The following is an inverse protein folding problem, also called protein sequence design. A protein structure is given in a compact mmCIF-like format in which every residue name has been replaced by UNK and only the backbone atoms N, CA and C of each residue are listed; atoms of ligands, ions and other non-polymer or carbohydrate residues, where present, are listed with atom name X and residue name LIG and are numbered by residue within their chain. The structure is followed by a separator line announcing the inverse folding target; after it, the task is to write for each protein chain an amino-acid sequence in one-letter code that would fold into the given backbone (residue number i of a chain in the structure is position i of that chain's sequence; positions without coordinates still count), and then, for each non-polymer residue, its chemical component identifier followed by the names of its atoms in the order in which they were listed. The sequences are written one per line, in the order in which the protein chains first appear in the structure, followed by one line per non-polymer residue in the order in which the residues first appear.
data_IF_074301205985
#
_entry.id   IF_074301205985
#
_cell.length_a   1.000
_cell.length_b   1.000
_cell.length_c   1.000
_cell.angle_alpha   90.00
_cell.angle_beta   90.00
_cell.angle_gamma   90.00
#
_symmetry.space_group_name_H-M   'P 1'
#
loop_
_entity.id
_entity.type
_entity.pdbx_description
1 polymer ?
#
# COMPACT_ATOMS: atom_id res chain seq x y z
N UNK A 1 38.01 -27.84 36.38
CA UNK A 1 39.27 -26.54 35.88
C UNK A 1 38.19 -25.58 35.86
N UNK A 2 38.17 -24.95 36.72
CA UNK A 2 36.81 -23.52 37.26
C UNK A 2 37.37 -22.19 36.36
N UNK A 3 36.67 -21.99 35.69
CA UNK A 3 36.80 -20.42 35.12
C UNK A 3 36.27 -19.56 35.73
N UNK A 4 37.28 -18.48 35.95
CA UNK A 4 36.47 -17.06 36.57
C UNK A 4 36.24 -16.28 35.36
N UNK A 5 35.19 -16.03 35.12
CA UNK A 5 34.54 -14.56 34.53
C UNK A 5 35.20 -13.58 35.01
N UNK A 6 35.72 -12.39 34.35
CA UNK A 6 35.89 -11.53 34.66
C UNK A 6 34.46 -10.32 35.12
N UNK A 7 34.43 -9.66 36.34
CA UNK A 7 33.36 -9.03 36.45
C UNK A 7 33.39 -7.24 35.30
N UNK A 8 32.65 -7.23 34.82
CA UNK A 8 32.84 -5.91 34.33
C UNK A 8 31.91 -4.74 34.51
N UNK A 9 32.00 -3.22 34.93
CA UNK A 9 31.45 -2.58 35.93
C UNK A 9 30.06 -2.08 35.21
N UNK A 10 29.31 -2.03 36.38
CA UNK A 10 27.51 -1.43 36.04
C UNK A 10 28.05 -0.30 36.06
N UNK A 11 27.18 0.76 34.76
CA UNK A 11 27.09 2.37 34.74
C UNK A 11 26.01 2.16 33.60
N UNK A 12 24.81 2.95 34.84
CA UNK A 12 23.41 2.50 34.16
C UNK A 12 23.38 3.83 33.28
N UNK A 13 22.73 4.76 32.23
CA UNK A 13 22.13 5.38 31.79
C UNK A 13 20.95 5.00 30.58
N UNK A 14 19.65 4.57 31.51
CA UNK A 14 18.74 4.21 30.37
C UNK A 14 17.43 5.17 31.43
N UNK A 15 17.77 6.85 31.08
CA UNK A 15 16.53 7.61 31.04
C UNK A 15 16.62 9.06 29.58
N UNK A 16 15.98 8.39 28.65
CA UNK A 16 14.99 9.82 28.22
C UNK A 16 14.35 8.89 27.06
N UNK A 17 13.57 7.78 26.60
CA UNK A 17 12.83 7.60 25.72
C UNK A 17 11.43 7.56 25.79
N UNK A 18 11.43 8.27 26.66
CA UNK A 18 9.73 8.27 27.35
C UNK A 18 8.98 9.46 26.90
N UNK A 19 10.01 10.58 27.03
CA UNK A 19 9.19 11.74 26.44
C UNK A 19 9.31 12.16 24.63
N UNK A 20 9.53 11.25 23.96
CA UNK A 20 9.85 11.46 22.55
C UNK A 20 7.85 10.99 22.40
N UNK A 21 7.45 10.17 22.80
CA UNK A 21 6.11 9.84 22.60
C UNK A 21 4.73 10.20 22.70
N UNK A 22 4.92 11.21 23.31
CA UNK A 22 3.71 12.22 23.67
C UNK A 22 3.40 13.62 22.89
N UNK A 23 3.88 13.46 21.74
CA UNK A 23 3.51 14.83 21.06
C UNK A 23 2.60 14.83 19.71
N UNK A 24 1.94 13.80 20.03
CA UNK A 24 1.23 13.63 18.44
C UNK A 24 -0.55 14.01 18.88
N UNK A 25 -0.77 15.03 18.36
CA UNK A 25 -1.90 15.39 18.10
C UNK A 25 -3.76 14.50 18.82
N UNK A 26 -4.03 15.37 19.88
CA UNK A 26 -5.37 15.01 20.75
C UNK A 26 -6.35 15.14 19.94
N UNK A 27 -6.79 15.50 18.52
CA UNK A 27 -8.03 16.21 18.05
C UNK A 27 -8.37 15.88 16.64
N UNK A 28 -8.04 14.41 16.73
CA UNK A 28 -8.58 13.54 15.51
C UNK A 28 -9.62 12.66 16.06
N UNK A 29 -10.83 13.22 16.10
CA UNK A 29 -12.32 12.56 15.76
C UNK A 29 -12.69 11.76 14.82
N UNK A 30 -12.71 10.28 15.17
CA UNK A 30 -12.79 9.32 14.54
C UNK A 30 -14.39 8.90 14.24
N UNK A 31 -14.94 9.23 13.09
CA UNK A 31 -16.48 8.33 13.23
C UNK A 31 -16.54 6.79 12.94
N UNK A 32 -18.00 6.79 13.50
CA UNK A 32 -17.40 4.84 13.70
C UNK A 32 -17.84 4.43 12.54
N UNK A 33 -17.01 3.71 11.58
CA UNK A 33 -17.15 2.42 10.52
C UNK A 33 -18.29 1.62 10.91
N UNK A 34 -20.04 1.47 10.26
CA UNK A 34 -20.57 1.00 9.64
C UNK A 34 -21.25 0.92 8.07
N UNK A 35 -20.62 0.81 7.44
CA UNK A 35 -20.88 0.20 6.21
C UNK A 35 -20.06 -0.31 5.02
N UNK A 36 -19.48 -1.51 5.42
CA UNK A 36 -19.12 -2.24 4.15
C UNK A 36 -19.13 -3.70 4.67
N UNK A 37 -20.11 -4.19 4.91
CA UNK A 37 -20.98 -5.62 4.52
C UNK A 37 -21.95 -5.28 2.93
N UNK A 38 -21.59 -5.76 2.32
CA UNK A 38 -22.20 -6.37 0.68
C UNK A 38 -21.27 -6.13 -0.30
N UNK A 39 -21.14 -7.55 -0.64
CA UNK A 39 -20.92 -7.95 -1.89
C UNK A 39 -19.42 -8.44 -1.66
N UNK A 40 -19.20 -9.75 -1.72
CA UNK A 40 -19.12 -10.32 -3.27
C UNK A 40 -19.64 -11.94 -2.76
N UNK A 41 -20.66 -12.50 -3.84
CA UNK A 41 -20.85 -13.93 -3.47
C UNK A 41 -21.40 -14.02 -5.21
N UNK A 42 -20.52 -14.61 -6.06
CA UNK A 42 -20.79 -15.23 -7.35
C UNK A 42 -19.90 -15.80 -8.31
N UNK A 43 -19.38 -17.34 -7.78
CA UNK A 43 -18.61 -17.92 -8.36
C UNK A 43 -19.12 -18.49 -10.05
N UNK A 44 -18.48 -18.65 -10.90
CA UNK A 44 -18.03 -19.54 -12.04
C UNK A 44 -19.49 -20.28 -12.57
N UNK A 45 -19.72 -20.00 -13.87
CA UNK A 45 -20.01 -21.16 -14.91
C UNK A 45 -19.62 -20.94 -16.75
N UNK A 46 -19.30 -21.93 -17.05
CA UNK A 46 -18.92 -21.78 -18.56
C UNK A 46 -19.81 -23.02 -19.20
N UNK A 47 -20.59 -22.57 -20.25
CA UNK A 47 -21.25 -23.15 -21.40
C UNK A 47 -22.52 -23.91 -21.03
N UNK A 48 -23.38 -23.95 -21.96
CA UNK A 48 -24.36 -24.49 -23.04
C UNK A 48 -25.42 -24.48 -23.91
N UNK A 49 -25.42 -24.78 -25.08
CA UNK A 49 -25.98 -23.89 -25.87
C UNK A 49 -27.75 -23.82 -26.27
N UNK A 50 -28.68 -23.10 -26.56
CA UNK A 50 -29.73 -23.16 -27.59
C UNK A 50 -31.02 -23.20 -26.09
N UNK A 51 -32.19 -21.98 -26.63
CA UNK A 51 -33.05 -21.87 -27.36
C UNK A 51 -33.95 -20.46 -27.54
N UNK A 52 -34.64 -19.89 -28.16
CA UNK A 52 -35.45 -18.98 -28.38
C UNK A 52 -36.45 -18.23 -27.10
N UNK A 53 -36.88 -17.25 -27.33
CA UNK A 53 -37.86 -16.34 -26.73
C UNK A 53 -38.55 -16.35 -25.42
N UNK A 54 -39.16 -15.21 -25.25
CA UNK A 54 -39.32 -13.93 -25.14
C UNK A 54 -39.60 -13.41 -23.56
N UNK A 55 -39.20 -12.49 -22.89
CA UNK A 55 -40.21 -11.32 -22.09
C UNK A 55 -39.41 -10.17 -21.63
N UNK A 56 -39.58 -8.85 -22.10
CA UNK A 56 -39.54 -7.73 -21.12
C UNK A 56 -40.27 -7.34 -20.60
N UNK A 57 -40.61 -7.18 -19.02
CA UNK A 57 -41.00 -6.37 -18.03
C UNK A 57 -40.87 -6.61 -16.79
N UNK A 58 -39.82 -5.51 -16.08
CA UNK A 58 -39.77 -6.05 -14.27
C UNK A 58 -38.54 -4.49 -14.08
N UNK A 59 -38.64 -3.26 -15.32
CA UNK A 59 -37.66 -2.51 -15.08
C UNK A 59 -37.90 -0.65 -14.50
N UNK A 60 -39.67 -0.82 -14.46
CA UNK A 60 -40.11 0.79 -14.36
C UNK A 60 -40.66 0.58 -13.01
N UNK A 61 -40.34 -0.25 -11.76
CA UNK A 61 -40.86 -0.12 -10.47
C UNK A 61 -39.92 1.11 -10.00
N UNK A 62 -38.59 0.47 -9.67
CA UNK A 62 -37.37 0.54 -9.22
C UNK A 62 -37.23 2.45 -9.37
N UNK A 63 -37.26 2.68 -10.52
CA UNK A 63 -37.49 4.51 -10.51
C UNK A 63 -38.15 5.30 -10.03
N UNK A 64 -39.28 4.91 -9.82
CA UNK A 64 -40.50 5.60 -9.26
C UNK A 64 -40.48 5.72 -7.54
N UNK A 65 -39.49 4.71 -7.10
CA UNK A 65 -39.50 4.79 -4.96
C UNK A 65 -38.02 5.73 -4.83
N UNK A 66 -37.45 6.06 -5.60
CA UNK A 66 -36.21 7.25 -5.59
C UNK A 66 -36.56 8.11 -5.85
N UNK A 67 -37.92 8.86 -6.43
CA UNK A 67 -38.53 10.23 -6.91
C UNK A 67 -39.80 10.47 -5.56
N UNK A 68 -40.48 9.38 -4.76
CA UNK A 68 -41.08 9.75 -3.90
C UNK A 68 -40.30 9.83 -2.50
N UNK A 69 -39.00 9.29 -2.69
CA UNK A 69 -38.07 9.74 -1.23
C UNK A 69 -37.48 10.87 -1.43
N UNK A 70 -37.15 11.45 -2.51
CA UNK A 70 -35.97 12.58 -2.99
C UNK A 70 -37.74 13.86 -2.67
N UNK A 71 -38.72 14.20 -2.73
CA UNK A 71 -39.98 14.43 -2.71
C UNK A 71 -40.09 15.02 -0.82
N UNK A 72 -40.00 13.52 -0.60
CA UNK A 72 -40.22 13.13 0.73
C UNK A 72 -39.24 14.57 1.81
N UNK A 73 -38.15 14.19 1.09
CA UNK A 73 -36.90 15.30 2.07
C UNK A 73 -37.37 16.13 1.32
N UNK A 74 -37.24 16.66 0.20
CA UNK A 74 -37.83 17.98 0.22
C UNK A 74 -39.14 18.54 1.09
N UNK A 75 -40.11 18.03 1.08
CA UNK A 75 -40.71 17.91 2.34
C UNK A 75 -41.00 18.61 3.78
N UNK A 76 -39.46 17.87 4.07
CA UNK A 76 -39.09 17.90 5.24
C UNK A 76 -38.51 19.37 5.68
N UNK A 77 -37.66 19.80 4.52
CA UNK A 77 -37.00 20.72 4.70
C UNK A 77 -37.59 22.17 4.56
N UNK A 78 -38.41 21.75 3.69
CA UNK A 78 -39.16 23.39 3.70
C UNK A 78 -40.36 23.94 5.22
N UNK A 79 -40.45 22.43 6.00
CA UNK A 79 -40.86 23.02 7.03
C UNK A 79 -40.20 23.34 8.30
N UNK A 80 -38.85 22.95 7.71
CA UNK A 80 -37.54 23.21 9.19
C UNK A 80 -37.60 25.06 8.78
N UNK A 81 -37.68 25.28 7.40
CA UNK A 81 -37.38 26.89 7.35
C UNK A 81 -38.13 27.37 7.99
N UNK A 82 -39.73 27.04 8.24
CA UNK A 82 -40.78 28.41 8.54
C UNK A 82 -40.55 28.45 9.99
N UNK A 83 -40.42 27.78 10.94
CA UNK A 83 -39.99 27.79 12.32
C UNK A 83 -39.44 28.81 13.59
N UNK A 84 -38.29 29.47 12.36
CA UNK A 84 -37.26 29.71 13.91
C UNK A 84 -36.73 31.35 12.93
N UNK A 85 -37.70 31.87 12.01
CA UNK A 85 -37.14 33.24 12.18
C UNK A 85 -38.09 34.57 12.51
N UNK A 86 -37.96 35.06 13.84
CA UNK A 86 -38.20 36.12 13.99
C UNK A 86 -37.61 37.26 13.27
N UNK A 87 -38.29 38.12 12.55
CA UNK A 87 -38.07 39.05 11.98
C UNK A 87 -37.50 39.88 12.85
N UNK A 88 -36.31 40.88 12.49
CA UNK A 88 -36.03 42.01 13.90
C UNK A 88 -36.72 43.13 13.59
N UNK A 89 -37.46 43.76 14.88
CA UNK A 89 -38.02 44.91 14.86
C UNK A 89 -37.55 45.49 14.28
N UNK A 90 -38.83 46.46 13.46
CA UNK A 90 -38.42 48.05 12.45
C UNK A 90 -37.65 48.97 12.90
N UNK A 91 -36.62 49.03 12.13
CA UNK A 91 -35.71 50.64 12.16
C UNK A 91 -36.44 51.57 12.98
N UNK A 92 -36.34 52.54 13.80
CA UNK A 92 -36.83 53.53 14.06
C UNK A 92 -36.67 54.82 12.76
N UNK A 93 -37.42 55.67 12.47
CA UNK A 93 -37.78 56.55 12.09
C UNK A 93 -36.46 57.44 11.27
N UNK A 94 -35.94 57.11 10.21
CA UNK A 94 -34.84 58.24 9.03
C UNK A 94 -35.17 59.49 9.40
N UNK A 95 -35.15 60.14 9.96
CA UNK A 95 -35.25 61.93 9.64
C UNK A 95 -34.61 62.69 8.59
N UNK A 96 -34.81 62.76 7.73
CA UNK A 96 -33.37 63.43 6.68
C UNK A 96 -33.58 65.04 6.95
N UNK A 97 -32.69 65.35 7.73
CA UNK A 97 -32.16 66.55 8.24
C UNK A 97 -30.88 66.92 6.69
N UNK A 98 -31.64 67.25 5.79
CA UNK A 98 -30.67 67.96 5.10
C UNK A 98 -31.30 68.05 3.15
N UNK A 99 -31.80 69.42 2.63
CA UNK A 99 -32.27 69.26 1.68
C UNK A 99 -31.44 69.56 0.72
N UNK A 100 -31.67 68.44 -0.41
CA UNK A 100 -30.84 67.88 -1.00
C UNK A 100 -30.57 69.26 -2.76
N UNK A 101 -29.63 69.45 -3.40
CA UNK A 101 -29.76 70.80 -3.58
C UNK A 101 -30.18 70.52 -5.44
N UNK A 102 -31.35 71.27 -6.05
CA UNK A 102 -31.98 71.05 -7.38
C UNK A 102 -30.52 71.49 -8.15
N UNK A 103 -30.19 70.54 -9.52
CA UNK A 103 -29.90 70.59 -10.31
C UNK A 103 -28.33 69.87 -10.90
N UNK A 104 -28.93 69.35 -11.95
CA UNK A 104 -27.98 69.05 -12.97
C UNK A 104 -28.42 67.67 -13.40
N UNK A 105 -29.78 67.58 -14.30
CA UNK A 105 -30.90 66.64 -15.11
C UNK A 105 -29.15 65.77 -15.83
N UNK A 106 -28.68 64.59 -15.33
CA UNK A 106 -27.63 63.20 -16.24
C UNK A 106 -28.81 62.18 -16.62
N UNK A 107 -28.45 61.94 -17.87
CA UNK A 107 -29.89 60.68 -18.48
C UNK A 107 -29.74 59.45 -17.20
N UNK A 108 -29.47 59.47 -16.15
CA UNK A 108 -30.04 58.53 -14.96
C UNK A 108 -31.64 58.91 -14.08
N UNK A 109 -31.68 60.39 -14.24
CA UNK A 109 -33.04 60.60 -13.77
C UNK A 109 -34.52 60.40 -14.43
N UNK A 110 -34.40 59.93 -15.27
CA UNK A 110 -35.85 58.90 -15.52
C UNK A 110 -35.59 57.50 -14.93
N UNK A 111 -34.49 56.79 -14.91
CA UNK A 111 -34.41 55.99 -13.61
C UNK A 111 -34.63 55.80 -12.68
N UNK A 112 -34.29 57.08 -11.75
CA UNK A 112 -34.57 57.76 -10.60
C UNK A 112 -35.68 57.54 -10.36
N UNK A 113 -36.48 58.74 -11.36
CA UNK A 113 -37.98 58.40 -10.89
C UNK A 113 -39.08 57.40 -11.59
N UNK A 114 -38.63 56.51 -11.97
CA UNK A 114 -38.99 55.64 -12.44
C UNK A 114 -39.33 54.55 -11.53
N UNK A 115 -38.10 54.51 -10.79
CA UNK A 115 -37.67 53.74 -9.59
C UNK A 115 -38.23 54.35 -8.00
N UNK A 116 -38.50 55.63 -7.98
CA UNK A 116 -39.25 56.20 -6.90
C UNK A 116 -40.84 56.37 -7.32
N UNK A 117 -41.26 55.97 -8.42
CA UNK A 117 -42.90 55.42 -8.79
C UNK A 117 -43.03 53.81 -8.42
N UNK A 118 -42.16 53.49 -8.43
CA UNK A 118 -42.28 51.88 -7.82
C UNK A 118 -42.53 51.51 -6.65
N UNK A 119 -43.95 50.86 -6.09
CA UNK A 119 -44.25 50.56 -4.80
C UNK A 119 -43.55 49.95 -3.96
N UNK A 120 -43.82 49.48 -2.49
CA UNK A 120 -42.30 48.53 -2.18
C UNK A 120 -42.40 47.26 -2.65
N UNK A 121 -43.89 46.70 -3.46
CA UNK A 121 -43.73 45.26 -3.74
C UNK A 121 -43.25 45.49 -5.22
N UNK A 122 -43.30 46.25 -5.99
CA UNK A 122 -42.47 46.25 -7.40
C UNK A 122 -41.37 46.21 -6.91
N UNK A 123 -40.54 46.89 -5.84
CA UNK A 123 -39.24 46.91 -5.69
C UNK A 123 -38.50 45.65 -5.10
N UNK A 124 -39.51 45.05 -4.57
CA UNK A 124 -39.11 43.65 -4.02
C UNK A 124 -39.02 42.65 -5.15
N UNK A 125 -40.18 42.31 -6.37
CA UNK A 125 -40.13 41.44 -7.34
C UNK A 125 -38.75 41.68 -8.23
N UNK A 126 -38.53 43.64 -8.38
CA UNK A 126 -37.06 43.37 -9.15
C UNK A 126 -35.55 43.50 -8.27
N UNK A 127 -36.20 43.22 -7.40
CA UNK A 127 -34.69 42.74 -5.93
C UNK A 127 -34.74 41.35 -6.25
N UNK A 128 -35.69 40.45 -6.19
CA UNK A 128 -36.01 39.09 -6.38
C UNK A 128 -35.33 38.70 -7.21
N UNK A 129 -35.64 38.90 -8.86
CA UNK A 129 -34.98 38.78 -9.89
C UNK A 129 -33.66 39.46 -10.30
N UNK A 130 -33.44 40.41 -9.66
CA UNK A 130 -31.88 40.62 -9.81
C UNK A 130 -31.08 39.55 -8.99
N UNK A 131 -31.53 38.75 -7.98
CA UNK A 131 -31.06 37.91 -7.08
C UNK A 131 -30.92 36.29 -7.79
N UNK A 132 -31.98 36.43 -8.39
CA UNK A 132 -32.17 34.80 -8.91
C UNK A 132 -31.48 35.18 -10.44
N UNK A 133 -31.01 36.36 -11.12
CA UNK A 133 -30.15 36.29 -12.24
C UNK A 133 -28.33 36.08 -11.95
N UNK A 134 -28.33 36.86 -10.83
CA UNK A 134 -27.43 36.51 -10.11
C UNK A 134 -26.72 35.34 -9.32
N UNK A 135 -27.74 34.69 -9.00
CA UNK A 135 -27.49 32.94 -8.56
C UNK A 135 -27.40 32.06 -10.22
N UNK A 136 -28.33 32.38 -11.10
CA UNK A 136 -27.84 32.00 -12.49
C UNK A 136 -26.44 31.74 -13.03
N UNK A 137 -26.07 33.45 -12.91
CA UNK A 137 -24.79 33.57 -13.55
C UNK A 137 -23.29 32.86 -12.66
N UNK A 138 -24.25 32.59 -11.34
CA UNK A 138 -23.00 31.95 -10.77
C UNK A 138 -22.74 30.61 -10.88
N UNK A 139 -24.01 30.28 -10.65
CA UNK A 139 -24.76 28.61 -10.74
C UNK A 139 -23.62 27.81 -12.59
N UNK A 140 -24.08 28.88 -13.15
CA UNK A 140 -23.17 28.69 -14.63
C UNK A 140 -21.97 28.80 -15.14
N UNK A 141 -21.20 29.69 -13.82
CA UNK A 141 -19.86 30.17 -13.78
C UNK A 141 -19.40 28.47 -12.90
N UNK A 142 -20.05 28.29 -11.82
CA UNK A 142 -19.86 27.19 -11.24
C UNK A 142 -19.54 25.77 -12.12
N UNK A 143 -20.98 25.89 -12.84
CA UNK A 143 -20.90 24.11 -13.86
C UNK A 143 -20.20 24.34 -15.19
N UNK A 144 -19.48 26.12 -15.42
CA UNK A 144 -18.26 25.72 -16.13
C UNK A 144 -16.99 24.95 -15.80
N UNK A 145 -17.09 25.62 -14.57
CA UNK A 145 -15.36 25.33 -13.89
C UNK A 145 -15.14 24.57 -13.51
N UNK A 146 -16.47 23.37 -13.19
CA UNK A 146 -16.59 22.11 -12.46
C UNK A 146 -16.53 21.35 -13.73
N UNK A 147 -17.20 21.54 -15.26
CA UNK A 147 -16.79 21.11 -16.24
C UNK A 147 -15.52 20.96 -16.24
N UNK A 148 -14.23 21.75 -16.87
CA UNK A 148 -13.06 22.12 -17.27
C UNK A 148 -12.26 22.17 -16.25
N UNK A 149 -12.70 21.55 -14.61
CA UNK A 149 -11.42 20.63 -13.56
C UNK A 149 -11.97 19.24 -13.84
N UNK A 150 -13.18 18.63 -14.60
CA UNK A 150 -13.53 17.33 -14.70
C UNK A 150 -12.45 17.17 -16.33
N UNK A 151 -12.43 18.05 -17.41
CA UNK A 151 -11.95 17.63 -18.48
C UNK A 151 -10.22 17.78 -18.56
N UNK A 152 -9.82 18.51 -17.33
CA UNK A 152 -8.35 18.74 -17.27
C UNK A 152 -7.96 17.69 -16.61
N UNK A 153 -8.71 16.64 -15.41
CA UNK A 153 -8.60 15.83 -15.05
C UNK A 153 -8.31 13.95 -15.82
N UNK A 154 -9.27 14.56 -16.71
CA UNK A 154 -9.80 13.26 -17.39
C UNK A 154 -7.95 13.48 -18.67
N UNK A 155 -7.67 14.91 -19.26
CA UNK A 155 -6.48 15.00 -19.70
C UNK A 155 -5.02 14.62 -19.33
N UNK A 156 -5.10 14.63 -17.88
CA UNK A 156 -4.05 14.48 -17.21
C UNK A 156 -3.84 12.80 -17.12
N UNK A 157 -4.88 12.26 -16.92
CA UNK A 157 -5.11 11.07 -16.70
C UNK A 157 -4.47 10.02 -18.43
N UNK A 158 -4.59 11.06 -19.25
CA UNK A 158 -4.57 10.50 -20.63
C UNK A 158 -3.37 10.58 -20.70
N UNK A 159 -2.44 11.46 -20.34
CA UNK A 159 -1.14 11.59 -20.65
C UNK A 159 -0.45 10.82 -19.60
N UNK A 160 -1.21 10.28 -18.49
CA UNK A 160 -0.13 9.33 -16.99
C UNK A 160 -0.45 8.08 -18.73
N UNK A 161 -1.15 7.61 -19.15
CA UNK A 161 -1.30 6.79 -19.78
C UNK A 161 -0.33 6.04 -21.01
N UNK A 162 -0.22 7.49 -21.50
CA UNK A 162 0.45 7.90 -22.83
C UNK A 162 2.24 7.56 -22.57
N UNK A 163 2.33 8.40 -21.07
CA UNK A 163 3.87 7.81 -21.22
C UNK A 163 4.24 6.35 -20.19
N UNK A 164 3.06 5.72 -19.72
CA UNK A 164 3.14 4.30 -19.49
C UNK A 164 3.53 3.68 -20.53
N UNK A 165 2.75 3.96 -21.47
CA UNK A 165 2.67 3.03 -23.11
C UNK A 165 3.90 3.24 -23.57
N UNK A 166 4.77 4.28 -23.49
CA UNK A 166 6.09 4.85 -24.16
C UNK A 166 7.13 3.94 -23.21
N UNK A 167 7.24 4.67 -21.87
CA UNK A 167 8.45 3.72 -21.14
C UNK A 167 8.00 2.44 -21.13
N UNK A 168 6.72 1.14 -21.41
CA UNK A 168 6.47 -0.15 -21.74
C UNK A 168 7.24 -0.37 -22.86
N UNK A 169 6.89 0.32 -24.23
CA UNK A 169 7.65 -0.04 -25.48
C UNK A 169 8.86 0.43 -24.92
N UNK A 170 9.69 1.37 -24.34
CA UNK A 170 10.83 1.45 -24.18
C UNK A 170 11.75 0.10 -23.59
N UNK A 171 11.50 -0.44 -22.29
CA UNK A 171 11.40 -1.43 -21.92
C UNK A 171 11.91 -2.27 -22.59
N UNK A 172 10.64 -2.46 -23.46
CA UNK A 172 10.09 -3.78 -24.10
C UNK A 172 11.84 -3.59 -25.52
N UNK A 173 11.77 -2.59 -26.10
CA UNK A 173 13.23 -2.68 -27.21
C UNK A 173 14.52 -2.94 -25.86
N UNK A 174 14.91 -2.51 -24.96
CA UNK A 174 15.70 -2.69 -24.09
C UNK A 174 15.96 -3.85 -24.06
N UNK A 175 15.24 -4.71 -23.64
CA UNK A 175 15.18 -6.16 -23.21
C UNK A 175 15.37 -6.66 -24.86
N UNK A 176 14.28 -6.30 -25.47
CA UNK A 176 15.00 -6.94 -27.30
C UNK A 176 16.63 -6.57 -27.53
N UNK A 177 17.41 -5.65 -26.96
CA UNK A 177 18.58 -5.29 -27.47
C UNK A 177 19.53 -6.18 -26.97
N UNK A 178 18.94 -6.76 -25.66
CA UNK A 178 19.76 -7.83 -24.72
C UNK A 178 19.45 -9.24 -24.99
N UNK A 179 18.44 -9.37 -25.44
CA UNK A 179 17.85 -10.67 -26.34
C UNK A 179 18.46 -11.17 -27.69
N UNK A 180 18.54 -10.21 -28.74
CA UNK A 180 19.04 -10.31 -29.67
C UNK A 180 20.55 -10.96 -29.52
N UNK A 181 21.21 -10.80 -28.96
CA UNK A 181 22.57 -11.20 -29.22
C UNK A 181 23.06 -12.33 -28.34
N UNK A 182 21.81 -13.14 -27.61
CA UNK A 182 21.77 -14.02 -27.07
C UNK A 182 21.45 -15.04 -27.77
N UNK A 183 20.17 -14.99 -28.57
CA UNK A 183 19.84 -15.46 -29.63
C UNK A 183 20.97 -16.00 -30.72
N UNK A 184 21.58 -14.65 -31.27
CA UNK A 184 22.71 -15.08 -31.98
C UNK A 184 24.25 -16.00 -31.81
N UNK A 185 23.97 -15.66 -29.83
CA UNK A 185 24.93 -16.65 -29.56
C UNK A 185 24.49 -18.67 -29.45
N UNK A 186 22.92 -18.16 -29.56
CA UNK A 186 22.65 -19.37 -29.12
C UNK A 186 22.28 -20.45 -30.71
N UNK A 187 22.22 -20.01 -32.01
CA UNK A 187 22.73 -20.33 -32.97
C UNK A 187 24.19 -20.52 -33.65
N UNK A 188 24.86 -20.04 -32.93
CA UNK A 188 26.25 -20.56 -32.84
C UNK A 188 26.50 -21.71 -32.35
N UNK A 189 26.18 -22.02 -31.18
CA UNK A 189 26.48 -22.96 -30.18
C UNK A 189 25.48 -24.32 -30.89
N UNK A 190 24.33 -24.26 -32.54
CA UNK A 190 23.31 -24.84 -32.28
C UNK A 190 24.97 -25.52 -33.49
N UNK A 191 25.68 -24.69 -33.91
CA UNK A 191 26.22 -25.55 -35.36
C UNK A 191 26.69 -27.04 -34.98
N UNK A 192 26.71 -27.69 -35.58
CA UNK A 192 27.30 -29.15 -35.40
C UNK A 192 28.94 -29.01 -35.86
N UNK A 193 29.53 -29.08 -34.57
CA UNK A 193 31.10 -29.03 -34.61
C UNK A 193 31.95 -27.51 -33.81
N UNK A 194 30.80 -26.96 -33.37
CA UNK A 194 30.90 -25.33 -32.47
C UNK A 194 32.22 -25.88 -31.31
N UNK A 195 31.72 -27.15 -30.74
CA UNK A 195 32.42 -27.97 -29.54
C UNK A 195 33.64 -28.17 -30.01
N UNK A 196 34.19 -28.91 -30.90
CA UNK A 196 35.45 -29.34 -31.73
C UNK A 196 36.47 -28.55 -31.83
N UNK A 197 36.03 -26.86 -32.06
CA UNK A 197 37.08 -26.00 -31.81
C UNK A 197 37.35 -25.44 -30.41
N UNK A 198 36.94 -25.45 -29.82
CA UNK A 198 37.38 -24.81 -28.19
C UNK A 198 38.34 -25.51 -27.58
N UNK A 199 38.64 -26.85 -27.74
CA UNK A 199 39.55 -27.96 -27.42
C UNK A 199 41.23 -27.57 -27.66
N UNK A 200 41.58 -26.57 -28.09
CA UNK A 200 43.35 -25.94 -28.04
C UNK A 200 43.41 -24.97 -27.54
N UNK A 201 44.60 -24.82 -26.34
CA UNK A 201 45.36 -24.04 -25.74
C UNK A 201 45.23 -23.74 -24.12
N UNK A 202 46.10 -23.11 -23.14
CA UNK A 202 46.06 -24.20 -22.05
C UNK A 202 45.82 -22.96 -20.87
N UNK A 203 45.67 -23.19 -19.56
CA UNK A 203 45.40 -22.73 -18.61
C UNK A 203 45.89 -20.98 -18.55
N UNK A 204 45.44 -20.32 -18.34
CA UNK A 204 45.74 -18.88 -17.38
C UNK A 204 45.42 -18.26 -15.79
N UNK A 205 46.55 -18.21 -15.50
CA UNK A 205 46.83 -17.14 -14.28
C UNK A 205 45.02 -16.66 -13.42
N UNK A 206 45.18 -17.30 -12.08
CA UNK A 206 44.41 -16.75 -11.37
C UNK A 206 44.04 -15.51 -11.52
N UNK A 207 42.09 -15.07 -11.55
CA UNK A 207 41.49 -13.53 -11.22
C UNK A 207 41.30 -13.34 -10.03
N UNK A 208 41.81 -11.86 -9.94
CA UNK A 208 41.47 -10.81 -9.07
C UNK A 208 39.94 -10.84 -8.59
N UNK A 209 39.21 -10.97 -7.35
CA UNK A 209 37.76 -10.95 -7.16
C UNK A 209 36.92 -10.31 -7.25
N UNK A 210 36.31 -10.05 -8.65
CA UNK A 210 35.15 -8.84 -8.78
C UNK A 210 34.34 -9.66 -8.69
N UNK A 211 33.31 -9.13 -7.40
CA UNK A 211 32.33 -9.13 -7.07
C UNK A 211 31.29 -9.75 -7.61
N UNK A 212 30.56 -11.06 -7.85
CA UNK A 212 29.43 -11.80 -8.54
C UNK A 212 28.69 -10.72 -8.83
N UNK A 213 28.47 -10.39 -9.99
CA UNK A 213 26.88 -9.77 -10.33
C UNK A 213 25.99 -11.16 -10.28
N UNK A 214 25.43 -11.20 -9.19
CA UNK A 214 24.44 -12.17 -9.14
C UNK A 214 22.80 -11.98 -9.52
N UNK A 215 22.78 -12.37 -10.74
CA UNK A 215 21.49 -12.57 -11.57
C UNK A 215 20.48 -12.25 -10.87
N UNK A 216 19.90 -11.45 -9.94
CA UNK A 216 18.86 -11.72 -8.96
C UNK A 216 17.54 -12.43 -9.85
N UNK A 217 17.39 -11.68 -10.76
CA UNK A 217 16.01 -12.49 -11.67
C UNK A 217 16.07 -13.48 -11.80
N UNK A 218 17.08 -14.60 -12.02
CA UNK A 218 17.53 -16.14 -12.42
C UNK A 218 17.29 -16.61 -10.71
N UNK A 219 17.82 -16.16 -9.87
CA UNK A 219 17.81 -16.35 -8.52
C UNK A 219 16.47 -16.52 -8.22
N UNK A 220 15.33 -15.48 -8.15
CA UNK A 220 14.29 -15.58 -7.99
C UNK A 220 13.44 -16.23 -9.03
N UNK A 221 13.61 -16.59 -10.37
CA UNK A 221 13.46 -17.24 -11.48
C UNK A 221 12.92 -18.94 -10.59
N UNK A 222 14.61 -19.38 -10.02
CA UNK A 222 14.67 -20.52 -10.12
C UNK A 222 13.97 -20.88 -8.37
N UNK A 223 13.86 -19.63 -7.69
CA UNK A 223 13.13 -19.73 -6.45
C UNK A 223 11.35 -19.70 -6.77
N UNK A 224 10.89 -19.36 -8.05
CA UNK A 224 10.05 -19.68 -8.39
C UNK A 224 9.62 -21.00 -8.77
N UNK A 225 10.55 -21.77 -9.52
CA UNK A 225 10.16 -22.81 -9.94
C UNK A 225 10.66 -23.94 -9.45
N UNK A 226 11.06 -23.72 -7.58
CA UNK A 226 11.35 -24.59 -6.71
C UNK A 226 10.20 -24.27 -5.64
N UNK A 227 9.66 -23.12 -5.58
CA UNK A 227 8.27 -22.99 -4.76
C UNK A 227 6.92 -23.60 -5.43
N UNK A 228 7.09 -23.61 -6.81
CA UNK A 228 6.06 -24.45 -7.56
C UNK A 228 6.39 -26.13 -8.18
N UNK A 229 7.63 -26.49 -7.20
CA UNK A 229 7.77 -28.01 -7.52
C UNK A 229 7.47 -29.02 -6.44
N UNK A 230 7.28 -27.77 -4.78
CA UNK A 230 7.22 -27.91 -3.73
C UNK A 230 5.99 -28.46 -3.82
N UNK A 231 4.74 -27.09 -3.60
CA UNK A 231 3.82 -26.94 -3.95
C UNK A 231 3.13 -28.62 -4.42
N UNK A 232 3.42 -29.26 -5.52
CA UNK A 232 3.06 -30.33 -5.66
C UNK A 232 3.44 -31.59 -4.85
N UNK A 233 4.80 -31.31 -4.18
CA UNK A 233 4.84 -32.51 -3.46
C UNK A 233 4.31 -32.58 -1.96
N UNK A 234 4.32 -31.06 -1.65
CA UNK A 234 2.99 -31.11 -0.16
C UNK A 234 1.90 -31.19 -0.40
N UNK A 235 1.45 -31.33 -1.95
CA UNK A 235 -0.20 -31.09 -2.11
C UNK A 235 -0.38 -32.42 -1.73
N UNK A 236 0.87 -33.74 -2.06
CA UNK A 236 0.50 -35.09 -1.79
C UNK A 236 0.96 -35.90 -0.17
N UNK A 237 1.58 -35.13 0.67
CA UNK A 237 1.72 -35.18 1.86
C UNK A 237 1.18 -34.81 3.28
N UNK A 238 0.64 -33.39 3.00
CA UNK A 238 0.03 -32.62 4.18
C UNK A 238 -1.53 -32.56 3.64
N UNK A 239 -1.78 -33.12 5.14
CA UNK A 239 -3.36 -33.98 4.58
C UNK A 239 -4.56 -32.24 4.83
N UNK A 240 -5.04 -32.23 4.39
CA UNK A 240 -6.24 -30.93 3.63
C UNK A 240 -6.06 -29.52 4.61
N UNK A 241 -6.13 -29.88 6.56
CA UNK A 241 -5.86 -28.37 6.92
C UNK A 241 -4.12 -27.93 7.28
N UNK A 242 -3.45 -28.50 7.21
CA UNK A 242 -1.91 -28.13 7.03
C UNK A 242 -2.21 -27.49 5.19
N UNK A 243 -2.13 -28.04 3.93
CA UNK A 243 -1.99 -27.39 2.97
C UNK A 243 -2.23 -26.15 2.82
N UNK A 244 -3.67 -26.02 3.46
CA UNK A 244 -4.23 -24.28 3.14
C UNK A 244 -3.12 -23.10 3.76
N UNK A 245 -2.58 -23.66 4.76
CA UNK A 245 -1.66 -22.82 5.74
C UNK A 245 -0.57 -22.39 4.77
N UNK A 246 0.13 -23.20 4.54
CA UNK A 246 1.37 -23.13 3.50
C UNK A 246 0.91 -22.55 2.44
N UNK A 247 -0.07 -22.79 1.75
CA UNK A 247 -0.04 -22.23 -0.04
C UNK A 247 -1.00 -21.26 -0.19
N UNK A 248 -1.86 -20.69 1.22
CA UNK A 248 -2.04 -19.42 1.54
C UNK A 248 -0.58 -18.34 1.96
N UNK A 249 0.14 -18.83 2.81
CA UNK A 249 1.17 -18.72 2.93
C UNK A 249 2.20 -18.27 1.87
N UNK A 250 2.30 -19.15 0.89
CA UNK A 250 3.31 -18.86 -0.51
C UNK A 250 2.98 -18.08 -1.10
N UNK A 251 1.18 -18.25 -1.27
CA UNK A 251 0.47 -17.22 -2.46
C UNK A 251 0.71 -15.84 -1.66
N UNK A 252 1.08 -15.69 -0.47
CA UNK A 252 0.70 -14.27 0.32
C UNK A 252 2.19 -13.93 -0.10
N UNK A 253 3.21 -14.70 -0.21
CA UNK A 253 4.68 -14.28 -0.32
C UNK A 253 5.32 -14.00 -1.87
N UNK A 254 4.04 -14.81 -2.48
CA UNK A 254 4.12 -14.02 -3.93
C UNK A 254 3.50 -13.06 -4.45
N UNK A 255 2.33 -12.78 -3.78
CA UNK A 255 1.46 -11.72 -4.14
C UNK A 255 2.65 -10.27 -3.60
N UNK A 256 2.99 -10.28 -2.41
CA UNK A 256 4.27 -9.54 -1.90
C UNK A 256 5.64 -9.53 -2.96
N UNK A 257 6.12 -10.17 -3.62
CA UNK A 257 7.33 -10.25 -4.30
C UNK A 257 6.93 -9.80 -5.82
N UNK A 258 5.33 -9.54 -6.03
CA UNK A 258 4.55 -9.25 -7.17
C UNK A 258 4.56 -7.88 -7.38
N UNK A 259 3.18 -7.49 -6.00
CA UNK A 259 3.09 -6.00 -5.81
C UNK A 259 4.32 -4.89 -5.73
N UNK A 260 5.78 -5.41 -5.06
CA UNK A 260 7.34 -5.07 -5.48
C UNK A 260 7.62 -5.02 -6.76
N UNK A 261 7.48 -5.30 -7.23
CA UNK A 261 8.35 -5.90 -8.69
C UNK A 261 7.01 -4.57 -9.31
N UNK A 262 5.64 -4.41 -9.08
CA UNK A 262 4.99 -3.71 -9.72
C UNK A 262 5.25 -2.26 -9.20
N UNK A 263 5.35 -2.50 -8.20
CA UNK A 263 5.19 -1.26 -7.73
C UNK A 263 6.62 -0.19 -7.89
N UNK A 264 6.97 0.12 -9.17
CA UNK A 264 7.90 1.09 -9.83
C UNK A 264 9.27 1.16 -8.98
N UNK A 265 9.92 0.73 -8.81
CA UNK A 265 11.45 1.10 -8.35
C UNK A 265 12.17 0.87 -6.98
N UNK A 266 10.81 0.06 -6.21
CA UNK A 266 11.29 -0.46 -5.29
C UNK A 266 12.42 -1.94 -5.27
N UNK A 267 13.12 -2.51 -4.76
CA UNK A 267 14.23 -3.39 -4.60
C UNK A 267 13.31 -4.40 -4.16
N UNK A 268 13.33 -5.59 -4.63
CA UNK A 268 12.86 -7.07 -4.29
C UNK A 268 13.33 -7.01 -2.66
N UNK A 269 14.34 -7.35 -2.81
CA UNK A 269 15.22 -7.40 -1.11
C UNK A 269 14.44 -6.35 -0.45
N UNK A 270 14.59 -4.66 -0.42
CA UNK A 270 14.17 -4.29 0.64
C UNK A 270 12.60 -4.41 1.35
N UNK A 271 11.69 -5.08 -0.07
CA UNK A 271 10.40 -5.41 0.28
C UNK A 271 10.55 -6.68 1.32
N UNK A 272 11.46 -7.42 0.98
CA UNK A 272 11.67 -8.67 2.10
C UNK A 272 11.71 -8.34 3.25
N UNK A 273 13.33 -6.95 3.47
CA UNK A 273 13.24 -6.51 4.64
C UNK A 273 12.61 -6.23 5.36
N UNK A 274 11.59 -5.51 4.46
CA UNK A 274 10.60 -4.74 5.11
C UNK A 274 9.40 -5.64 5.81
N UNK A 275 9.59 -6.58 5.50
CA UNK A 275 8.57 -7.87 5.77
C UNK A 275 9.18 -8.25 7.13
N UNK A 276 10.15 -8.55 6.70
CA UNK A 276 10.96 -9.33 7.91
C UNK A 276 10.65 -8.51 9.09
N UNK A 277 11.31 -7.07 9.33
CA UNK A 277 10.90 -6.28 10.65
C UNK A 277 9.27 -6.12 11.05
N UNK A 278 8.46 -5.89 9.87
CA UNK A 278 7.01 -6.07 10.30
C UNK A 278 6.25 -7.06 11.06
N UNK A 279 7.03 -8.57 10.11
CA UNK A 279 6.84 -9.97 11.20
C UNK A 279 7.20 -9.97 12.61
N UNK A 280 8.25 -8.93 12.54
CA UNK A 280 9.63 -9.01 14.29
C UNK A 280 9.15 -8.61 15.10
N UNK A 281 8.25 -7.06 14.25
CA UNK A 281 7.53 -6.35 15.48
C UNK A 281 6.63 -6.55 15.92
N UNK A 282 5.41 -7.30 15.05
CA UNK A 282 4.49 -8.44 15.47
C UNK A 282 4.74 -9.40 16.02
N UNK A 283 5.52 -9.96 16.30
CA UNK A 283 6.00 -11.19 17.14
C UNK A 283 6.10 -10.45 18.86
N UNK A 284 7.10 -9.50 19.01
CA UNK A 284 7.19 -8.69 19.79
C UNK A 284 5.96 -8.02 20.79
N UNK A 285 5.39 -7.51 19.57
CA UNK A 285 3.92 -6.92 20.65
C UNK A 285 3.03 -8.06 20.88
N UNK A 286 2.64 -9.08 20.00
CA UNK A 286 2.40 -9.84 20.35
C UNK A 286 2.60 -10.45 22.03
N UNK A 287 3.73 -10.30 22.41
CA UNK A 287 4.31 -11.32 23.30
C UNK A 287 4.26 -10.13 24.69
N UNK A 288 3.48 -9.46 24.35
CA UNK A 288 2.85 -9.09 25.83
C UNK A 288 1.66 -9.94 26.98
N UNK A 289 2.01 -10.11 28.16
CA UNK A 289 0.76 -10.87 28.69
C UNK A 289 -0.32 -10.26 28.94
N UNK A 290 -0.55 -9.08 28.28
CA UNK A 290 -1.72 -8.10 28.56
C UNK A 290 -2.55 -8.28 27.30
N UNK A 291 -1.97 -8.89 25.96
CA UNK A 291 -2.60 -9.40 24.81
C UNK A 291 -3.62 -10.27 24.92
N UNK A 292 -5.38 -10.45 25.09
CA UNK A 292 -5.81 -11.48 25.99
C UNK A 292 -6.42 -12.73 24.60
N UNK A 293 -6.24 -12.68 23.72
CA UNK A 293 -6.27 -13.82 22.54
C UNK A 293 -4.72 -14.08 22.06
N UNK A 294 -4.53 -15.49 21.91
CA UNK A 294 -3.17 -15.83 21.27
C UNK A 294 -3.59 -16.08 19.67
N UNK A 295 -3.12 -14.79 19.00
CA UNK A 295 -3.71 -15.12 17.87
C UNK A 295 -2.71 -16.03 16.61
N UNK A 296 -3.41 -17.05 16.97
CA UNK A 296 -2.93 -18.31 15.81
C UNK A 296 -1.05 -18.61 15.90
N UNK A 297 -1.33 -19.76 16.77
CA UNK A 297 0.61 -20.36 16.81
C UNK A 297 0.65 -19.77 15.41
N UNK A 298 2.56 -19.62 15.58
CA UNK A 298 3.43 -19.18 14.26
C UNK A 298 4.03 -20.49 14.47
N UNK A 299 4.15 -20.73 12.71
CA UNK A 299 4.76 -22.24 12.64
C UNK A 299 6.17 -21.96 11.76
N UNK A 300 6.82 -22.55 11.72
CA UNK A 300 8.38 -22.47 11.11
C UNK A 300 8.26 -21.52 10.03
N UNK A 301 7.55 -22.07 9.11
CA UNK A 301 8.19 -21.79 7.84
C UNK A 301 6.90 -20.02 7.40
N UNK A 302 6.19 -19.86 8.97
CA UNK A 302 5.58 -18.18 9.04
C UNK A 302 6.72 -17.72 9.31
N UNK A 303 7.39 -18.02 10.35
CA UNK A 303 8.20 -17.17 11.64
C UNK A 303 9.20 -16.19 10.43
N UNK A 304 9.30 -15.04 11.05
CA UNK A 304 10.62 -14.18 10.10
C UNK A 304 11.71 -14.66 10.43
N UNK A 305 12.06 -15.66 9.34
CA UNK A 305 13.27 -15.57 9.01
C UNK A 305 14.35 -14.90 8.16
N UNK A 306 15.58 -14.26 8.39
CA UNK A 306 16.58 -13.51 7.92
C UNK A 306 16.84 -14.29 6.60
N UNK A 307 16.27 -14.60 5.79
CA UNK A 307 16.49 -14.81 4.07
C UNK A 307 15.38 -14.64 3.04
N UNK A 308 16.41 -14.42 2.32
CA UNK A 308 16.07 -13.75 1.00
C UNK A 308 15.05 -14.81 0.23
N UNK A 309 14.82 -16.48 0.61
CA UNK A 309 14.04 -17.46 0.56
C UNK A 309 13.00 -18.07 1.10
N UNK A 310 12.40 -18.87 1.01
CA UNK A 310 11.51 -19.55 1.74
C UNK A 310 12.44 -20.71 2.17
N UNK A 311 11.86 -20.69 3.63
CA UNK A 311 12.11 -21.79 4.97
C UNK A 311 11.28 -22.64 5.28
N UNK A 312 11.08 -23.81 4.72
CA UNK A 312 10.05 -24.69 4.84
C UNK A 312 10.68 -25.67 5.90
N UNK A 313 11.83 -26.10 5.87
CA UNK A 313 12.48 -26.74 7.04
C UNK A 313 13.15 -26.17 7.85
N UNK A 314 14.14 -26.44 8.79
CA UNK A 314 15.73 -25.87 9.27
C UNK A 314 16.73 -26.38 8.27
N UNK A 315 16.75 -27.31 7.59
CA UNK A 315 17.89 -27.14 6.80
C UNK A 315 17.99 -26.12 5.34
N UNK A 316 16.97 -25.48 5.28
CA UNK A 316 16.61 -24.30 4.67
C UNK A 316 17.08 -22.60 5.47
N UNK A 317 17.83 -23.02 6.57
CA UNK A 317 18.20 -22.16 7.43
C UNK A 317 19.80 -22.42 7.32
N UNK A 318 20.05 -21.83 6.22
CA UNK A 318 21.74 -21.71 6.24
C UNK A 318 22.50 -20.65 6.42
N UNK A 319 23.97 -21.01 6.93
CA UNK A 319 25.04 -20.00 7.40
C UNK A 319 25.00 -18.79 6.24
N UNK A 320 25.35 -19.62 4.88
CA UNK A 320 25.06 -18.61 3.38
C UNK A 320 23.92 -17.88 3.37
N UNK A 321 22.67 -18.51 3.58
CA UNK A 321 21.56 -17.74 3.05
C UNK A 321 21.17 -16.12 4.02
N UNK A 322 21.55 -16.84 5.92
CA UNK A 322 21.85 -15.74 6.72
C UNK A 322 22.48 -14.59 6.13
N UNK A 323 23.82 -14.88 6.03
CA UNK A 323 24.85 -14.05 5.40
C UNK A 323 24.08 -12.85 4.31
N UNK A 324 23.73 -13.86 3.01
CA UNK A 324 23.33 -13.05 2.41
C UNK A 324 22.20 -12.03 2.20
N UNK A 325 21.35 -12.21 3.69
CA UNK A 325 20.08 -11.71 3.86
C UNK A 325 20.68 -10.14 4.40
N UNK A 326 21.79 -10.30 5.47
CA UNK A 326 22.07 -9.21 5.95
C UNK A 326 23.24 -8.59 5.01
N UNK A 327 24.36 -9.00 4.40
CA UNK A 327 25.18 -8.34 3.35
C UNK A 327 24.39 -7.64 2.22
N UNK A 328 23.00 -7.22 2.02
CA UNK A 328 22.71 -7.01 0.78
C UNK A 328 22.79 -5.62 1.03
N UNK A 329 23.42 -4.95 -0.23
CA UNK A 329 23.67 -4.03 -0.38
C UNK A 329 22.66 -2.52 -0.36
N UNK A 330 21.47 -3.04 -0.56
CA UNK A 330 20.14 -2.04 -0.64
C UNK A 330 19.83 -1.59 0.88
N UNK A 331 20.14 -2.56 1.54
CA UNK A 331 19.45 -2.79 3.38
C UNK A 331 19.83 -1.45 4.52
N UNK A 332 21.74 -2.01 4.19
CA UNK A 332 22.27 -1.20 5.30
C UNK A 332 23.47 -0.91 4.69
N UNK A 333 23.20 0.96 4.17
CA UNK A 333 25.11 1.06 3.84
C UNK A 333 25.38 1.82 5.28
N UNK A 334 25.18 2.77 6.10
CA UNK A 334 25.30 3.25 7.05
C UNK A 334 25.13 2.53 8.77
N UNK A 335 26.18 2.16 9.00
CA UNK A 335 26.85 0.86 10.04
C UNK A 335 25.86 -0.77 10.46
N UNK A 336 26.74 -1.08 9.43
CA UNK A 336 26.77 -2.53 9.54
C UNK A 336 26.73 -3.29 11.07
N UNK A 337 27.89 -2.88 11.66
CA UNK A 337 28.05 -3.44 12.83
C UNK A 337 26.56 -2.97 14.10
N UNK A 338 26.12 -2.12 13.77
CA UNK A 338 25.01 -1.58 14.33
C UNK A 338 23.94 -2.45 14.52
N UNK A 339 23.74 -2.49 12.95
CA UNK A 339 22.87 -3.15 12.68
C UNK A 339 22.69 -4.72 13.16
N UNK A 340 23.99 -5.53 13.13
CA UNK A 340 24.31 -6.42 13.68
C UNK A 340 24.20 -6.86 15.20
N UNK A 341 24.57 -6.45 15.29
CA UNK A 341 24.03 -5.92 17.08
C UNK A 341 22.60 -5.96 17.79
N UNK A 342 21.94 -5.41 16.79
CA UNK A 342 20.56 -5.08 17.06
C UNK A 342 19.58 -6.05 17.28
N UNK A 343 20.71 -7.39 15.79
CA UNK A 343 19.89 -8.32 15.16
C UNK A 343 20.26 -9.27 16.41
N UNK A 344 21.29 -9.38 17.07
CA UNK A 344 21.87 -10.29 17.83
C UNK A 344 20.32 -10.44 19.20
N UNK A 345 20.30 -9.18 19.34
CA UNK A 345 19.68 -9.16 20.37
C UNK A 345 18.33 -9.28 20.18
N UNK A 346 17.62 -9.62 19.06
CA UNK A 346 16.32 -10.32 18.49
C UNK A 346 16.73 -11.49 18.56
N UNK A 347 17.50 -12.12 18.17
CA UNK A 347 17.92 -13.54 17.94
C UNK A 347 18.42 -14.23 19.53
N UNK A 348 18.71 -13.37 20.54
CA UNK A 348 19.04 -13.51 21.89
C UNK A 348 17.83 -14.40 22.54
N UNK A 349 18.47 -15.58 23.15
CA UNK A 349 17.75 -16.84 23.87
C UNK A 349 16.64 -16.45 24.59
N UNK A 350 16.95 -15.42 25.34
CA UNK A 350 15.72 -14.23 26.21
C UNK A 350 14.98 -13.76 25.45
N UNK A 351 15.00 -13.14 24.10
CA UNK A 351 14.50 -12.37 23.43
C UNK A 351 13.27 -13.60 22.96
N UNK A 352 13.77 -14.41 22.07
CA UNK A 352 13.54 -15.52 21.22
C UNK A 352 12.65 -16.83 22.47
N UNK A 353 12.79 -16.50 23.75
CA UNK A 353 12.04 -17.43 24.84
C UNK A 353 10.59 -16.73 24.76
N UNK A 354 10.82 -15.68 24.78
CA UNK A 354 9.21 -14.70 24.89
C UNK A 354 8.36 -14.68 23.61
N UNK A 355 8.93 -15.32 22.53
CA UNK A 355 8.57 -15.22 21.25
C UNK A 355 7.69 -16.49 21.13
N UNK A 356 8.49 -17.85 21.81
CA UNK A 356 8.59 -18.99 21.43
C UNK A 356 6.95 -19.38 22.04
N UNK A 357 6.88 -18.42 23.07
CA UNK A 357 4.73 -19.58 23.58
C UNK A 357 3.84 -19.25 22.78
N UNK A 358 4.49 -18.05 21.68
CA UNK A 358 3.38 -17.95 20.19
C UNK A 358 3.71 -19.29 19.40
N UNK A 359 4.62 -19.97 19.12
CA UNK A 359 4.94 -20.77 18.17
C UNK A 359 4.06 -22.09 18.59
N UNK A 360 3.74 -22.84 17.78
CA UNK A 360 3.00 -24.23 18.06
C UNK A 360 4.05 -24.82 18.53
N UNK A 361 3.74 -25.66 19.61
CA UNK A 361 4.39 -26.58 20.30
C UNK A 361 5.04 -27.21 19.01
N UNK A 362 4.86 -28.10 18.29
CA UNK A 362 5.67 -29.08 17.19
C UNK A 362 6.83 -28.34 16.64
N UNK A 363 6.89 -27.09 16.34
CA UNK A 363 7.77 -26.23 15.85
C UNK A 363 8.80 -25.50 16.47
N UNK A 364 8.50 -25.53 17.79
CA UNK A 364 9.47 -24.36 19.27
C UNK A 364 10.67 -25.51 18.84
N UNK A 365 11.32 -26.41 18.62
CA UNK A 365 12.36 -27.10 18.70
C UNK A 365 13.42 -26.56 17.12
N UNK A 366 12.57 -26.80 16.25
CA UNK A 366 12.95 -26.59 14.84
C UNK A 366 13.19 -25.32 15.01
N UNK A 367 12.75 -24.45 15.27
CA UNK A 367 12.54 -22.78 15.40
C UNK A 367 13.98 -22.59 16.41
N UNK A 368 14.26 -22.80 17.88
CA UNK A 368 15.45 -22.90 18.41
C UNK A 368 16.51 -23.26 17.63
N UNK A 369 17.12 -24.37 16.97
CA UNK A 369 17.75 -24.67 16.43
C UNK A 369 17.75 -23.90 15.15
N UNK A 370 17.37 -23.45 14.27
CA UNK A 370 17.26 -22.32 13.73
C UNK A 370 17.88 -20.88 13.82
N UNK A 371 17.61 -20.99 15.02
CA UNK A 371 17.84 -19.46 15.65
C UNK A 371 19.30 -19.52 16.13
N UNK A 372 19.44 -21.01 16.45
CA UNK A 372 21.33 -21.40 16.62
C UNK A 372 21.74 -20.71 15.42
N UNK A 373 21.82 -21.23 14.43
CA UNK A 373 22.53 -21.01 13.05
C UNK A 373 22.16 -19.42 12.90
N UNK A 374 21.24 -18.92 13.32
CA UNK A 374 21.43 -17.66 12.80
C UNK A 374 22.34 -16.75 13.61
N UNK A 375 21.64 -16.98 14.90
CA UNK A 375 23.21 -16.06 15.85
C UNK A 375 24.72 -16.51 15.59
N UNK A 376 25.18 -17.93 14.99
CA UNK A 376 26.10 -18.22 14.68
C UNK A 376 26.44 -17.45 13.35
N UNK A 377 25.79 -17.30 12.63
CA UNK A 377 26.39 -16.74 11.15
C UNK A 377 25.96 -15.14 11.24
N UNK A 378 25.61 -14.33 12.34
CA UNK A 378 25.48 -12.96 12.70
C UNK A 378 26.99 -12.67 13.33
N UNK A 379 27.57 -13.53 14.36
CA UNK A 379 28.49 -13.24 15.40
C UNK A 379 29.79 -13.45 14.40
N UNK A 380 29.47 -14.69 13.05
CA UNK A 380 30.59 -14.88 12.62
C UNK A 380 30.93 -13.54 11.19
N UNK A 381 29.97 -12.14 11.16
CA UNK A 381 29.93 -11.74 10.48
C UNK A 381 30.13 -10.19 11.13
N UNK A 382 29.71 -10.68 12.10
CA UNK A 382 30.39 -9.49 13.32
C UNK A 382 32.19 -9.61 13.36
N UNK A 383 32.73 -10.72 13.62
CA UNK A 383 34.08 -11.03 13.47
C UNK A 383 34.80 -10.64 12.44
N UNK A 384 33.97 -10.82 11.38
CA UNK A 384 34.39 -10.28 10.20
C UNK A 384 34.45 -8.97 10.08
N UNK A 385 33.76 -8.01 10.24
CA UNK A 385 33.57 -6.67 10.49
C UNK A 385 34.25 -5.68 11.69
N UNK A 386 34.94 -6.67 12.30
CA UNK A 386 35.37 -5.97 13.95
C UNK A 386 36.98 -5.90 13.39
#
# INVERSE_FOLDING_TARGET
MEFHLPMLPAHGALLNLQKLIHSVNPNAKAKPAREIQRTFSATKTTKVAKHTDPTKRASSQRKESRVEDARAALRRRRHHINLNRKLPAANPDFQLKNPIPKKIFKPNDHIEKCIASLNSNHLFIFAAHRNQQAFDRNSRRRAIKKRNAEMNEHDQKADGLRLERALAEEKKRQIAAIVAPVDERYKLIKQPGYFDQLNVAPEPALPQESSPNVDYAAVFTEAMRRLSGLRREYQAVLGPDGEDDLVRWAQTQFHILQTVAANRGGSPVAAIQSQYEFKWSRLIGQSDPTTSEPVGGTRLYTFPWPSLMFVTTVDDITEFRVREFFLNPEGHLANRIDVLNEELVKWHPGTLSKVLHLVIEKDRESIQKGAEIVVDAIVGLLQEYA
#
